data_IF_640876674856
#
_entry.id   IF_640876674856
#
_cell.length_a   1.000
_cell.length_b   1.000
_cell.length_c   1.000
_cell.angle_alpha   90.00
_cell.angle_beta   90.00
_cell.angle_gamma   90.00
#
_symmetry.space_group_name_H-M   'P 1'
#
loop_
_entity.id
_entity.type
_entity.pdbx_description
1 polymer ?
#
# COMPACT_ATOMS: atom_id res chain seq x y z
N UNK A 1 2.85 13.68 15.04
CA UNK A 1 1.95 13.26 13.98
C UNK A 1 3.17 12.95 12.79
N UNK A 2 3.12 14.33 11.93
CA UNK A 2 4.00 13.37 10.87
C UNK A 2 5.09 13.48 10.89
N UNK A 3 6.01 13.25 11.81
CA UNK A 3 7.38 12.69 12.06
C UNK A 3 6.87 11.18 12.66
N UNK A 4 5.79 10.74 13.34
CA UNK A 4 5.77 9.51 13.50
C UNK A 4 4.99 9.06 12.16
N UNK A 5 4.53 9.71 11.41
CA UNK A 5 4.03 8.63 9.99
C UNK A 5 5.03 8.36 8.98
N UNK A 6 6.53 9.33 9.17
CA UNK A 6 7.56 9.19 8.27
C UNK A 6 7.87 8.40 8.89
N UNK A 7 8.44 8.14 9.87
CA UNK A 7 9.26 6.87 11.00
C UNK A 7 8.38 5.83 10.35
N UNK A 8 7.28 5.71 10.27
CA UNK A 8 6.52 4.35 10.03
C UNK A 8 6.50 4.21 8.74
N UNK A 9 6.52 4.91 7.48
CA UNK A 9 6.53 4.78 6.32
C UNK A 9 7.57 3.25 5.67
N UNK A 10 8.83 3.41 6.05
CA UNK A 10 9.70 2.55 5.68
C UNK A 10 9.34 1.06 6.22
N UNK A 11 8.85 0.68 7.11
CA UNK A 11 8.03 -0.40 7.89
C UNK A 11 7.14 -1.09 7.42
N UNK A 12 5.83 0.07 7.03
CA UNK A 12 4.69 -0.02 6.01
C UNK A 12 5.05 -0.83 4.47
N UNK A 13 6.38 0.12 3.91
CA UNK A 13 6.34 -0.01 2.65
C UNK A 13 7.10 -1.60 2.17
N UNK A 14 8.37 -2.42 3.67
CA UNK A 14 8.62 -3.64 3.40
C UNK A 14 7.80 -4.39 3.70
N UNK A 15 6.61 -4.51 4.45
CA UNK A 15 5.57 -4.91 4.51
C UNK A 15 4.87 -5.13 2.73
N UNK A 16 4.45 -4.22 2.66
CA UNK A 16 3.70 -4.01 1.10
C UNK A 16 4.60 -4.49 -0.10
N UNK A 17 5.71 -4.38 -0.01
CA UNK A 17 6.67 -5.35 -1.13
C UNK A 17 6.76 -6.42 -1.13
N UNK A 18 6.43 -6.97 0.08
CA UNK A 18 6.42 -8.65 0.36
C UNK A 18 5.14 -9.71 -0.50
N UNK A 19 4.63 -8.70 -1.00
CA UNK A 19 3.00 -9.23 -1.75
C UNK A 19 3.34 -9.86 -3.05
N UNK A 20 2.81 -10.66 -3.42
CA UNK A 20 2.62 -11.95 -4.41
C UNK A 20 2.71 -10.99 -5.87
N UNK A 21 2.97 -11.29 -6.56
CA UNK A 21 2.74 -10.85 -8.18
C UNK A 21 3.47 -11.45 -8.78
N UNK A 22 2.71 -10.89 -10.62
CA UNK A 22 2.93 -11.50 -11.68
C UNK A 22 4.13 -11.78 -12.44
N UNK A 23 4.97 -12.59 -12.18
CA UNK A 23 6.34 -13.09 -12.37
C UNK A 23 6.85 -12.36 -11.61
N UNK A 24 6.55 -12.06 -10.16
CA UNK A 24 7.52 -11.41 -9.37
C UNK A 24 8.00 -10.08 -9.80
N UNK A 25 7.21 -9.38 -11.30
CA UNK A 25 7.51 -8.26 -11.71
C UNK A 25 7.31 -6.77 -10.97
N UNK A 26 6.77 -7.00 -9.75
CA UNK A 26 6.55 -5.69 -8.63
C UNK A 26 6.24 -4.36 -8.84
N UNK A 27 5.11 -4.64 -9.73
CA UNK A 27 4.63 -3.17 -10.45
C UNK A 27 4.08 -2.19 -9.55
N UNK A 28 4.63 -2.00 -8.44
CA UNK A 28 3.99 -0.81 -7.88
C UNK A 28 5.75 -0.08 -7.33
N UNK A 29 4.86 1.48 -7.44
CA UNK A 29 5.80 2.57 -6.87
C UNK A 29 5.19 3.29 -5.51
N UNK A 30 5.92 3.23 -4.36
CA UNK A 30 5.72 4.30 -3.20
C UNK A 30 6.01 5.14 -3.34
N UNK A 31 5.56 6.74 -2.93
CA UNK A 31 5.71 7.81 -2.89
C UNK A 31 5.08 8.47 -1.85
N UNK A 32 5.44 9.14 -0.24
CA UNK A 32 5.22 9.60 0.61
C UNK A 32 5.57 10.90 0.36
N UNK A 33 4.64 11.62 0.47
CA UNK A 33 4.56 13.06 0.05
C UNK A 33 4.47 13.78 1.93
N UNK A 34 5.50 13.75 2.62
CA UNK A 34 6.14 14.10 3.85
C UNK A 34 5.35 15.73 4.29
N UNK A 35 4.62 16.70 3.48
CA UNK A 35 4.17 17.56 3.90
C UNK A 35 2.51 17.71 4.23
N UNK A 36 1.89 16.12 3.59
CA UNK A 36 0.77 16.19 3.69
C UNK A 36 0.77 14.93 4.21
N UNK A 37 1.43 13.75 4.79
CA UNK A 37 1.73 12.65 5.60
C UNK A 37 1.02 11.91 4.16
N UNK A 38 0.85 11.74 2.85
CA UNK A 38 0.18 11.11 2.55
C UNK A 38 0.93 9.88 2.39
N UNK A 39 1.10 8.63 1.89
CA UNK A 39 1.62 7.24 1.59
C UNK A 39 0.71 7.42 -0.31
N UNK A 40 1.46 7.46 -1.28
CA UNK A 40 0.55 7.14 -2.69
C UNK A 40 1.15 5.90 -3.02
N UNK A 41 0.27 5.12 -3.40
CA UNK A 41 0.59 3.51 -4.51
C UNK A 41 0.06 3.83 -5.43
N UNK A 42 1.55 4.19 -6.67
CA UNK A 42 1.00 3.89 -7.89
C UNK A 42 1.41 2.50 -8.77
N UNK A 43 0.44 2.26 -9.84
CA UNK A 43 1.30 1.41 -10.40
C UNK A 43 2.44 1.57 -11.09
N UNK A 44 3.16 0.81 -11.83
CA UNK A 44 4.64 0.97 -12.59
C UNK A 44 4.50 0.52 -13.92
N UNK A 45 4.06 1.34 -15.05
CA UNK A 45 4.25 0.66 -16.40
C UNK A 45 5.30 0.57 -16.86
N UNK A 46 6.43 0.93 -16.20
CA UNK A 46 7.64 0.20 -16.76
C UNK A 46 8.08 -1.14 -16.54
N UNK A 47 7.15 -1.59 -15.27
CA UNK A 47 6.92 -3.30 -15.18
C UNK A 47 5.86 -3.92 -15.24
N UNK A 48 5.10 -3.53 -16.41
CA UNK A 48 4.27 -3.99 -17.02
C UNK A 48 4.93 -5.44 -17.78
N UNK A 49 3.90 -6.22 -18.10
CA UNK A 49 4.02 -7.32 -18.76
C UNK A 49 3.34 -7.33 -19.89
N UNK A 50 3.57 -7.12 -21.00
CA UNK A 50 2.62 -6.41 -22.42
C UNK A 50 1.66 -7.66 -22.67
N UNK A 51 2.72 -8.88 -23.01
CA UNK A 51 2.16 -10.62 -23.42
C UNK A 51 1.30 -10.97 -21.96
N UNK A 52 1.88 -10.86 -21.02
CA UNK A 52 1.41 -11.75 -20.00
C UNK A 52 -0.04 -10.63 -19.12
N UNK A 53 0.11 -9.90 -19.31
CA UNK A 53 -0.66 -8.89 -18.24
C UNK A 53 -1.37 -7.53 -19.66
N UNK A 54 -1.59 -8.17 -20.41
CA UNK A 54 -1.75 -6.77 -21.35
C UNK A 54 -2.76 -5.74 -21.20
N UNK A 55 -3.74 -5.70 -20.40
CA UNK A 55 -4.78 -5.03 -19.58
C UNK A 55 -4.47 -4.64 -18.54
N UNK A 56 -3.32 -4.89 -18.14
CA UNK A 56 -2.86 -4.46 -16.55
C UNK A 56 -3.66 -5.22 -15.47
N UNK A 57 -4.28 -6.45 -15.42
CA UNK A 57 -5.15 -6.57 -14.55
C UNK A 57 -4.26 -7.40 -13.21
N UNK A 58 -3.09 -7.96 -13.89
CA UNK A 58 -2.24 -8.61 -12.63
C UNK A 58 -1.37 -7.39 -12.18
N UNK A 59 -1.21 -6.67 -12.94
CA UNK A 59 -0.68 -5.24 -12.55
C UNK A 59 -1.84 -4.51 -11.10
N UNK A 60 -2.78 -4.67 -11.60
CA UNK A 60 -3.71 -3.74 -10.56
C UNK A 60 -3.86 -5.06 -9.37
N UNK A 61 -4.24 -6.36 -9.50
CA UNK A 61 -3.71 -7.13 -8.41
C UNK A 61 -2.85 -7.21 -7.36
N UNK A 62 -1.85 -7.73 -8.21
CA UNK A 62 -0.82 -6.96 -7.17
C UNK A 62 -0.13 -5.87 -6.78
N UNK A 63 -0.70 -4.82 -6.86
CA UNK A 63 -0.93 -3.12 -6.17
C UNK A 63 -1.79 -3.39 -4.91
N UNK A 64 -2.92 -3.75 -5.51
CA UNK A 64 -4.12 -4.54 -4.58
C UNK A 64 -3.66 -5.41 -3.39
N UNK A 65 -2.29 -6.23 -3.66
CA UNK A 65 -2.21 -6.98 -2.59
C UNK A 65 -1.36 -6.42 -2.01
N UNK A 66 -0.27 -5.18 -2.88
CA UNK A 66 0.67 -4.60 -2.53
C UNK A 66 -0.11 -3.42 -1.07
N UNK A 67 -1.05 -3.10 -1.43
CA UNK A 67 -1.73 -2.01 -0.24
C UNK A 67 -2.33 -2.68 0.58
N UNK A 68 -2.67 -4.39 0.43
CA UNK A 68 -3.42 -4.72 1.50
C UNK A 68 -1.93 -5.29 2.96
N UNK A 69 -1.26 -5.59 2.26
CA UNK A 69 -0.25 -5.79 3.37
C UNK A 69 0.18 -4.15 3.43
N UNK A 70 0.23 -3.37 3.43
CA UNK A 70 0.50 -2.17 3.75
C UNK A 70 -0.43 -1.48 4.95
N UNK A 71 -1.85 -1.92 4.37
CA UNK A 71 -2.90 -1.78 5.95
C UNK A 71 -2.68 -2.72 7.31
N UNK A 72 -2.13 -4.06 6.93
CA UNK A 72 -1.83 -5.14 7.83
C UNK A 72 -0.33 -4.80 8.92
N UNK A 73 0.34 -4.34 8.28
CA UNK A 73 1.52 -3.60 9.09
C UNK A 73 1.18 -2.12 9.50
N UNK A 74 0.38 -1.38 8.67
CA UNK A 74 -0.14 -0.26 9.39
C UNK A 74 -1.12 -0.53 11.36
N UNK A 75 -2.17 -1.27 10.60
CA UNK A 75 -2.88 -1.86 12.10
C UNK A 75 -2.03 -2.32 13.38
N UNK A 76 -1.46 -3.35 12.60
CA UNK A 76 -0.10 -3.78 13.79
C UNK A 76 0.69 -3.20 14.53
N UNK A 77 0.62 -1.96 14.09
CA UNK A 77 1.50 -0.59 14.33
C UNK A 77 0.67 0.22 15.09
N UNK A 78 -0.69 0.41 15.20
CA UNK A 78 -1.53 0.90 15.59
C UNK A 78 -2.44 1.83 15.25
N UNK A 79 -1.93 2.15 14.21
CA UNK A 79 -2.53 2.86 12.77
C UNK A 79 -4.03 2.57 12.03
N UNK A 80 -5.04 3.28 11.66
CA UNK A 80 -5.82 3.09 10.69
C UNK A 80 -5.47 3.87 9.93
N UNK A 81 -6.07 2.79 8.54
CA UNK A 81 -5.52 3.33 7.36
C UNK A 81 -7.07 4.09 5.95
N UNK A 82 -6.80 5.11 5.69
CA UNK A 82 -8.04 5.69 4.90
C UNK A 82 -7.16 5.61 3.63
N UNK A 83 -7.70 4.97 2.86
CA UNK A 83 -7.35 4.67 1.55
C UNK A 83 -8.28 4.93 0.34
N UNK A 84 -7.98 6.59 -0.17
CA UNK A 84 -8.85 6.93 -1.31
C UNK A 84 -8.36 5.88 -2.82
N UNK A 85 -8.80 5.42 -3.23
CA UNK A 85 -8.43 4.87 -4.63
C UNK A 85 -9.04 5.81 -5.83
N UNK A 86 -8.16 5.54 -6.82
CA UNK A 86 -7.87 6.84 -7.91
C UNK A 86 -8.42 7.94 -7.69
N UNK A 87 -7.39 8.90 -7.01
CA UNK A 87 -7.56 10.23 -6.23
C UNK A 87 -7.33 11.40 -7.64
N UNK A 88 -6.78 10.75 -8.51
CA UNK A 88 -6.49 12.10 -9.40
C UNK A 88 -7.21 11.63 -10.70
N UNK A 89 -7.87 11.56 -11.49
CA UNK A 89 -8.63 10.77 -12.79
C UNK A 89 -7.36 11.56 -14.08
N UNK A 90 -6.59 12.52 -13.86
CA UNK A 90 -5.80 12.47 -14.72
C UNK A 90 -4.18 11.67 -15.27
N UNK A 91 -4.29 11.29 -13.78
CA UNK A 91 -2.82 9.82 -13.60
C UNK A 91 -3.79 8.93 -13.37
N UNK A 92 -3.95 7.59 -14.20
CA UNK A 92 -4.49 6.73 -14.17
C UNK A 92 -3.75 5.24 -13.60
N UNK A 93 -1.99 5.93 -13.18
CA UNK A 93 -1.27 5.30 -12.48
C UNK A 93 -1.56 5.76 -10.97
N UNK A 94 -2.03 6.73 -10.69
CA UNK A 94 -2.15 7.10 -8.74
C UNK A 94 -3.54 5.86 -8.69
N UNK A 95 -2.71 4.92 -8.00
CA UNK A 95 -4.20 4.29 -7.59
C UNK A 95 -4.66 4.50 -6.41
N UNK A 96 -3.72 4.60 -5.55
CA UNK A 96 -4.50 4.66 -4.10
C UNK A 96 -3.61 5.89 -3.25
N UNK A 97 -4.03 6.92 -2.79
CA UNK A 97 -3.30 7.37 -1.08
C UNK A 97 -4.24 7.08 -0.26
N UNK A 98 -2.92 6.69 0.97
CA UNK A 98 -3.05 5.99 2.29
C UNK A 98 -2.83 6.90 3.12
N UNK A 99 -3.80 7.66 4.03
CA UNK A 99 -3.77 8.43 5.45
C UNK A 99 -3.85 7.32 6.13
N UNK A 100 -2.50 7.71 7.20
CA UNK A 100 -2.81 6.77 8.67
C UNK A 100 -3.24 7.66 9.85
N UNK A 101 -3.76 7.62 10.39
CA UNK A 101 -4.93 7.92 11.73
C UNK A 101 -4.92 7.10 12.73
N UNK A 102 -4.08 8.01 13.56
CA UNK A 102 -4.58 7.45 14.78
C UNK A 102 -5.90 7.32 15.56
N UNK A 103 -5.62 6.10 16.10
CA UNK A 103 -7.18 5.12 16.82
C UNK A 103 -7.63 6.25 17.98
N UNK A 104 -8.51 7.37 17.04
CA UNK A 104 -10.13 8.40 17.88
C UNK A 104 -11.01 7.42 18.27
N UNK A 105 -11.87 8.17 17.57
CA UNK A 105 -13.42 7.09 17.90
C UNK A 105 -13.63 5.81 17.75
N UNK A 106 -12.83 5.65 16.22
CA UNK A 106 -12.80 4.43 15.30
C UNK A 106 -11.83 3.61 15.60
N UNK A 107 -12.43 2.24 16.65
CA UNK A 107 -11.47 1.27 16.47
C UNK A 107 -9.75 0.70 15.62
N UNK A 108 -9.20 0.28 16.35
CA UNK A 108 -8.03 -0.33 15.69
C UNK A 108 -8.99 -1.49 15.14
N UNK A 109 -8.52 -1.71 13.66
CA UNK A 109 -8.42 -3.30 13.03
C UNK A 109 -7.86 -4.11 13.99
N UNK A 110 -8.04 -4.90 14.45
CA UNK A 110 -7.61 -6.31 14.89
C UNK A 110 -7.57 -7.19 14.43
N UNK A 111 -8.88 -7.71 13.51
CA UNK A 111 -8.64 -8.99 12.71
C UNK A 111 -7.39 -8.54 11.61
N UNK A 112 -7.45 -7.40 11.48
CA UNK A 112 -6.26 -7.04 10.11
C UNK A 112 -5.22 -7.21 10.69
N UNK A 113 -5.26 -6.20 12.02
CA UNK A 113 -3.42 -6.30 12.86
C UNK A 113 -3.18 -7.92 12.99
N UNK A 114 -3.76 -9.07 13.08
CA UNK A 114 -3.63 -10.35 13.28
C UNK A 114 -3.43 -11.30 12.37
N UNK A 115 -3.30 -10.51 11.13
CA UNK A 115 -2.92 -10.96 9.89
C UNK A 115 -1.57 -10.74 9.50
N UNK A 116 -0.83 -10.15 10.37
CA UNK A 116 1.16 -9.59 10.36
C UNK A 116 1.88 -10.74 10.03
N UNK A 117 1.70 -11.56 11.07
CA UNK A 117 2.59 -13.01 10.76
C UNK A 117 2.72 -13.57 9.60
N UNK A 118 1.33 -13.77 9.05
CA UNK A 118 1.14 -14.06 7.68
C UNK A 118 2.43 -13.69 6.71
N UNK A 119 2.00 -12.28 6.84
CA UNK A 119 2.77 -11.30 5.55
C UNK A 119 4.84 -11.38 6.04
N UNK A 120 5.01 -11.20 7.40
CA UNK A 120 6.14 -11.32 7.85
C UNK A 120 7.19 -12.44 7.55
N UNK A 121 6.02 -13.78 7.24
CA UNK A 121 6.48 -14.78 7.10
C UNK A 121 6.89 -15.01 5.72
N UNK A 122 7.00 -14.06 5.20
CA UNK A 122 7.16 -14.29 3.29
C UNK A 122 8.71 -13.86 2.90
#
# INVERSE_FOLDING_TARGET
MRDRVTEAVPALVAAAVAAPSMHNAQPWRFVHHTDTGVLSLYGDPDRALPVGDPEHRGMHLGCGGALFNLRVAAARRGWNTVAEVFPDRRDPWRLVDVTLEEPGTVPLDRDLADLFPAVAAR
#
